data_IF_064985815937
#
_entry.id   IF_064985815937
#
_cell.length_a   1.000
_cell.length_b   1.000
_cell.length_c   1.000
_cell.angle_alpha   90.00
_cell.angle_beta   90.00
_cell.angle_gamma   90.00
#
_symmetry.space_group_name_H-M   'P 1'
#
loop_
_entity.id
_entity.type
_entity.pdbx_description
1 polymer ?
#
# COMPACT_ATOMS: atom_id res chain seq x y z
N UNK A 1 18.79 10.94 -4.28
CA UNK A 1 18.05 10.16 -3.31
C UNK A 1 16.55 11.04 -3.46
N UNK A 2 15.48 10.27 -4.48
CA UNK A 2 14.17 10.76 -4.36
C UNK A 2 13.53 11.12 -3.27
N UNK A 3 12.35 12.29 -3.50
CA UNK A 3 11.57 12.43 -2.46
C UNK A 3 10.03 11.82 -2.74
N UNK A 4 9.58 11.01 -1.71
CA UNK A 4 8.66 10.61 -2.07
C UNK A 4 7.78 10.98 -0.89
N UNK A 5 6.28 11.30 -1.23
CA UNK A 5 4.96 11.46 -0.25
C UNK A 5 3.85 10.40 -0.30
N UNK A 6 3.52 10.13 1.11
CA UNK A 6 2.45 9.30 0.99
C UNK A 6 0.90 10.03 1.95
N UNK A 7 -0.10 9.97 1.65
CA UNK A 7 -1.20 10.34 2.35
C UNK A 7 -2.23 8.99 2.71
N UNK A 8 -2.14 8.92 4.32
CA UNK A 8 -3.34 8.13 4.70
C UNK A 8 -3.17 7.62 5.95
N UNK A 9 -4.14 6.91 6.87
CA UNK A 9 -4.31 6.30 8.23
C UNK A 9 -2.92 5.49 8.35
N UNK A 10 -2.37 6.19 9.99
CA UNK A 10 -1.78 5.00 10.68
C UNK A 10 -2.60 4.35 11.75
N UNK A 11 -2.86 3.41 11.27
CA UNK A 11 -3.69 2.14 12.61
C UNK A 11 -2.48 1.62 13.62
N UNK A 12 -3.32 1.37 14.51
CA UNK A 12 -2.78 0.67 15.78
C UNK A 12 -3.24 -1.02 15.43
N UNK A 13 -2.31 -1.66 15.10
CA UNK A 13 -2.71 -3.39 14.90
C UNK A 13 -2.33 -4.06 16.68
N UNK A 14 -3.33 -5.11 17.09
CA UNK A 14 -3.29 -5.73 18.14
C UNK A 14 -3.39 -6.83 17.62
N UNK A 15 -2.06 -7.91 17.97
CA UNK A 15 -2.65 -9.27 17.83
C UNK A 15 -2.26 -10.30 18.85
N UNK A 16 -2.73 -11.50 19.38
CA UNK A 16 -2.15 -12.25 20.00
C UNK A 16 -0.81 -13.21 19.30
N UNK A 17 0.17 -13.27 20.05
CA UNK A 17 1.22 -14.02 19.79
C UNK A 17 0.98 -15.26 18.96
N UNK A 18 2.01 -15.32 17.65
CA UNK A 18 1.77 -16.51 16.98
C UNK A 18 0.48 -16.67 16.40
N UNK A 19 -0.08 -17.84 16.03
CA UNK A 19 -1.93 -18.04 16.00
C UNK A 19 -2.97 -18.58 16.98
N UNK A 20 -2.26 -17.73 17.88
CA UNK A 20 -3.71 -18.11 19.10
C UNK A 20 -4.52 -17.21 18.63
N UNK A 21 -5.60 -17.24 19.10
CA UNK A 21 -7.15 -16.71 19.47
C UNK A 21 -7.02 -16.08 19.95
N UNK A 22 -7.94 -14.29 20.14
CA UNK A 22 -8.12 -13.63 21.09
C UNK A 22 -8.60 -14.31 22.95
N UNK A 23 -9.62 -15.10 22.39
CA UNK A 23 -9.76 -16.22 23.80
C UNK A 23 -8.92 -17.30 24.23
N UNK A 24 -7.56 -17.08 23.78
CA UNK A 24 -6.65 -18.21 23.99
C UNK A 24 -5.69 -17.49 25.22
N UNK A 25 -5.73 -16.21 25.02
CA UNK A 25 -4.69 -15.27 25.72
C UNK A 25 -4.79 -13.87 25.79
N UNK A 26 -4.45 -13.22 27.11
CA UNK A 26 -4.53 -11.38 27.65
C UNK A 26 -3.20 -10.78 27.25
N UNK A 27 -2.49 -11.53 26.35
CA UNK A 27 -0.94 -11.15 25.60
C UNK A 27 -1.27 -10.73 24.69
N UNK A 28 -1.16 -9.48 23.87
CA UNK A 28 -1.12 -8.78 22.46
C UNK A 28 -0.13 -8.10 22.05
N UNK A 29 0.59 -8.20 21.10
CA UNK A 29 1.71 -7.38 20.51
C UNK A 29 0.77 -6.58 19.73
N UNK A 30 1.57 -5.31 19.77
CA UNK A 30 1.42 -4.21 18.66
C UNK A 30 2.28 -3.54 17.52
N UNK A 31 0.97 -3.38 16.77
CA UNK A 31 2.06 -2.99 15.46
C UNK A 31 1.37 -1.33 15.10
N UNK A 32 2.62 -0.70 14.59
CA UNK A 32 1.90 0.06 13.46
C UNK A 32 2.05 0.02 11.83
N UNK A 33 0.57 0.87 11.18
CA UNK A 33 0.93 0.28 9.81
C UNK A 33 0.27 1.05 9.31
N UNK A 34 -0.49 0.58 7.88
CA UNK A 34 -1.64 1.33 7.12
C UNK A 34 -0.82 1.47 5.50
N UNK A 35 -1.62 1.32 5.23
CA UNK A 35 -1.65 0.93 3.17
C UNK A 35 -0.59 1.88 2.55
N UNK A 36 -0.58 3.28 2.73
CA UNK A 36 0.46 4.05 2.60
C UNK A 36 1.19 4.43 3.43
N UNK A 37 1.40 3.58 4.62
CA UNK A 37 3.01 4.46 5.80
C UNK A 37 3.34 2.98 5.25
N UNK A 38 3.00 1.58 5.08
CA UNK A 38 3.34 0.55 4.96
C UNK A 38 4.43 0.68 3.54
N UNK A 39 3.88 1.22 2.60
CA UNK A 39 4.89 1.86 1.59
C UNK A 39 5.84 2.86 1.65
N UNK A 40 5.56 3.50 2.58
CA UNK A 40 6.46 5.08 2.66
C UNK A 40 7.81 4.12 3.45
N UNK A 41 7.33 3.32 4.27
CA UNK A 41 8.46 2.67 5.35
C UNK A 41 9.10 1.70 4.46
N UNK A 42 8.74 1.05 3.65
CA UNK A 42 9.41 0.25 2.59
C UNK A 42 10.06 1.05 1.88
N UNK A 43 9.86 2.42 1.25
CA UNK A 43 10.60 2.93 0.67
C UNK A 43 12.12 3.71 1.22
N UNK A 44 11.29 3.88 2.04
CA UNK A 44 12.99 4.68 3.38
C UNK A 44 13.79 3.60 3.85
N UNK A 45 13.23 1.80 3.60
CA UNK A 45 14.12 1.23 4.08
C UNK A 45 15.04 0.64 2.42
N UNK A 46 14.65 1.16 1.61
CA UNK A 46 15.24 0.97 0.23
C UNK A 46 16.51 2.44 -0.08
N UNK A 47 16.33 3.40 1.26
CA UNK A 47 16.99 4.81 0.63
C UNK A 47 16.30 5.41 0.33
N UNK A 48 15.11 5.66 0.30
CA UNK A 48 14.24 7.02 -0.29
C UNK A 48 13.91 8.11 0.94
N UNK A 49 13.69 9.46 1.03
CA UNK A 49 13.58 10.37 1.17
C UNK A 49 11.60 10.17 1.54
N UNK A 50 11.24 9.52 3.17
CA UNK A 50 9.94 9.46 3.07
C UNK A 50 9.50 10.41 3.72
N UNK A 51 7.83 11.67 2.98
CA UNK A 51 7.43 11.85 4.24
C UNK A 51 5.76 11.58 4.17
N UNK A 52 5.75 11.14 5.42
CA UNK A 52 3.75 11.03 5.52
C UNK A 52 3.50 11.75 5.67
N UNK A 53 1.90 12.37 4.83
CA UNK A 53 0.73 13.17 5.72
C UNK A 53 0.28 12.69 6.22
N UNK A 54 -0.41 12.54 7.74
CA UNK A 54 -1.98 11.91 8.23
C UNK A 54 -2.50 12.68 9.34
N UNK A 55 -3.17 12.44 9.89
CA UNK A 55 -3.58 13.16 11.17
C UNK A 55 -3.91 11.63 12.21
N UNK A 56 -3.11 12.14 13.63
CA UNK A 56 -2.82 11.04 14.84
C UNK A 56 -3.16 11.66 15.71
N UNK A 57 -3.66 10.92 16.78
CA UNK A 57 -3.98 11.42 17.95
C UNK A 57 -2.74 12.22 18.99
N UNK A 58 -3.83 13.11 19.40
CA UNK A 58 -2.73 13.90 20.21
C UNK A 58 -2.46 13.15 22.10
N UNK A 59 -2.13 11.98 21.96
CA UNK A 59 -2.00 11.10 23.33
C UNK A 59 -0.88 10.20 23.08
N UNK A 60 -0.56 9.60 24.12
CA UNK A 60 0.68 8.74 24.23
C UNK A 60 0.82 7.32 23.15
N UNK A 61 -0.45 7.34 22.66
CA UNK A 61 -0.19 6.22 21.65
C UNK A 61 -0.25 6.80 20.25
N UNK A 62 -0.57 8.25 19.86
CA UNK A 62 0.15 8.56 18.66
C UNK A 62 1.37 9.10 18.75
N UNK A 63 1.78 9.75 20.59
CA UNK A 63 3.57 10.03 20.55
C UNK A 63 4.25 8.67 20.43
N UNK A 64 3.45 7.25 20.16
CA UNK A 64 4.08 6.43 19.97
C UNK A 64 3.80 5.56 18.88
N UNK A 65 3.10 6.30 17.67
CA UNK A 65 2.90 5.81 16.40
C UNK A 65 3.80 6.58 15.81
N UNK A 66 4.16 8.34 16.23
CA UNK A 66 5.05 8.99 15.16
C UNK A 66 6.71 8.51 15.82
N UNK A 67 6.85 8.32 17.20
CA UNK A 67 8.18 7.42 17.51
C UNK A 67 8.06 6.43 16.44
N UNK A 68 7.56 5.40 16.60
CA UNK A 68 8.04 4.24 15.47
C UNK A 68 7.84 4.44 14.23
N UNK A 69 7.24 5.75 13.33
CA UNK A 69 7.39 5.95 12.12
C UNK A 69 8.95 6.77 11.72
N UNK A 70 9.68 7.65 12.83
CA UNK A 70 10.65 8.33 12.83
C UNK A 70 12.03 7.18 13.06
N UNK A 71 11.27 5.82 13.79
CA UNK A 71 12.54 4.76 13.98
C UNK A 71 12.63 4.42 12.78
N UNK A 72 11.73 4.50 11.38
CA UNK A 72 12.09 4.01 9.81
C UNK A 72 12.13 5.29 9.14
N UNK A 73 12.97 6.45 9.73
CA UNK A 73 13.43 7.84 9.38
C UNK A 73 12.59 8.39 8.19
N UNK A 74 11.28 8.27 8.53
CA UNK A 74 9.47 8.81 7.63
C UNK A 74 10.16 9.99 8.45
N UNK A 75 9.95 10.98 7.59
CA UNK A 75 9.45 12.34 8.22
C UNK A 75 8.12 12.56 8.00
N UNK A 76 7.76 12.98 9.40
CA UNK A 76 6.52 12.92 10.34
C UNK A 76 5.88 14.37 10.91
N UNK A 77 6.85 15.51 10.43
CA UNK A 77 6.72 16.85 10.86
C UNK A 77 5.35 17.66 9.86
N UNK A 78 4.84 17.07 9.01
CA UNK A 78 3.51 17.33 9.06
C UNK A 78 2.36 16.91 9.34
N UNK A 79 2.59 16.02 10.35
CA UNK A 79 1.60 14.93 10.51
C UNK A 79 0.42 15.74 11.85
N UNK A 80 -0.96 15.98 11.47
CA UNK A 80 -1.71 16.77 12.19
C UNK A 80 -1.57 16.17 13.54
N UNK A 81 -2.06 16.48 14.61
CA UNK A 81 -2.40 16.02 15.77
C UNK A 81 -3.14 16.68 16.60
N UNK A 82 -4.90 16.09 17.01
CA UNK A 82 -6.08 15.82 16.97
C UNK A 82 -6.71 15.07 18.59
N UNK A 83 -7.70 15.20 19.44
CA UNK A 83 -7.80 15.10 20.16
C UNK A 83 -8.57 13.76 19.86
N UNK A 84 -9.25 13.48 18.63
CA UNK A 84 -9.70 11.98 18.35
C UNK A 84 -8.50 10.97 18.10
N UNK A 85 -9.51 9.60 18.78
CA UNK A 85 -8.39 8.59 18.88
C UNK A 85 -7.76 7.73 17.46
N UNK A 86 -6.69 7.53 18.18
CA UNK A 86 -6.03 6.46 16.98
C UNK A 86 -6.94 5.22 16.63
N UNK A 87 -6.76 5.35 14.90
CA UNK A 87 -7.81 3.75 14.51
C UNK A 87 -7.06 2.57 15.29
N UNK A 88 -8.23 1.81 14.83
CA UNK A 88 -7.26 0.32 15.62
C UNK A 88 -7.93 -1.07 15.01
N UNK A 89 -7.19 -1.82 14.45
CA UNK A 89 -7.44 -3.26 14.69
C UNK A 89 -7.00 -4.24 15.44
N UNK A 90 -7.57 -5.67 15.44
CA UNK A 90 -7.45 -6.88 15.95
C UNK A 90 -7.20 -7.82 14.61
N UNK A 91 -6.14 -8.57 14.85
CA UNK A 91 -5.63 -9.26 14.34
C UNK A 91 -5.32 -10.53 14.39
N UNK A 92 -6.47 -11.85 14.31
CA UNK A 92 -5.81 -13.08 14.91
C UNK A 92 -5.41 -13.64 13.18
N UNK A 93 -4.36 -14.19 13.18
CA UNK A 93 -3.37 -14.44 12.51
C UNK A 93 -3.60 -16.01 12.14
N UNK A 94 -3.87 -15.99 10.85
CA UNK A 94 -4.61 -17.96 10.08
C UNK A 94 -3.45 -18.82 10.62
N UNK A 95 -3.51 -20.10 10.07
CA UNK A 95 -2.53 -21.24 10.03
C UNK A 95 -3.29 -22.50 9.23
N UNK A 96 -2.86 -23.00 8.01
CA UNK A 96 -3.31 -23.95 7.11
C UNK A 96 -4.33 -23.56 6.38
N UNK A 97 -5.99 -24.38 7.18
CA UNK A 97 -6.68 -24.17 6.54
C UNK A 97 -7.62 -22.83 6.98
N UNK A 98 -6.78 -22.51 8.31
CA UNK A 98 -7.75 -21.65 9.36
C UNK A 98 -7.96 -20.26 8.77
N UNK A 99 -8.44 -19.26 8.36
CA UNK A 99 -7.98 -17.79 7.55
C UNK A 99 -7.62 -17.31 9.02
N UNK A 100 -6.88 -16.01 8.71
CA UNK A 100 -6.84 -14.75 9.35
C UNK A 100 -8.33 -14.24 9.47
N UNK A 101 -8.29 -13.46 10.57
CA UNK A 101 -9.72 -12.67 11.09
C UNK A 101 -9.27 -11.43 11.79
N UNK A 102 -9.73 -10.25 11.26
CA UNK A 102 -9.80 -9.14 11.02
C UNK A 102 -10.99 -8.37 11.67
N UNK A 103 -11.01 -7.30 12.82
CA UNK A 103 -12.02 -6.34 13.59
C UNK A 103 -11.90 -5.31 13.40
N UNK A 104 -12.06 -4.28 13.02
CA UNK A 104 -11.46 -2.84 12.73
C UNK A 104 -12.52 -1.97 13.81
N UNK A 105 -11.83 -1.15 14.82
CA UNK A 105 -12.29 0.06 15.52
C UNK A 105 -11.23 1.41 14.94
N UNK A 106 -11.69 1.72 13.50
CA UNK A 106 -11.58 3.13 13.13
C UNK A 106 -12.14 3.67 12.72
N UNK A 107 -13.91 3.92 12.88
CA UNK A 107 -15.04 4.67 12.26
C UNK A 107 -14.75 6.59 12.67
N UNK A 108 -14.56 6.36 14.01
CA UNK A 108 -13.86 7.64 14.51
C UNK A 108 -12.63 7.95 14.54
N UNK A 109 -11.43 7.61 13.91
CA UNK A 109 -10.36 7.90 13.96
C UNK A 109 -9.81 9.41 14.03
N UNK A 110 -8.36 9.67 14.46
CA UNK A 110 -7.91 10.89 13.96
C UNK A 110 -7.75 10.76 12.66
N UNK A 111 -7.59 10.12 12.17
CA UNK A 111 -7.27 10.11 10.26
C UNK A 111 -8.78 10.73 9.62
N UNK A 112 -9.41 9.87 9.82
CA UNK A 112 -11.35 10.00 9.51
C UNK A 112 -11.64 11.39 9.44
N UNK A 113 -10.99 12.29 10.20
CA UNK A 113 -11.31 13.58 10.45
C UNK A 113 -10.50 14.69 9.84
N UNK A 114 -9.47 13.96 9.09
CA UNK A 114 -8.49 14.85 8.17
C UNK A 114 -9.59 15.47 7.98
N UNK A 115 -9.59 17.17 7.74
CA UNK A 115 -9.90 18.43 6.32
C UNK A 115 -8.88 18.56 5.78
N UNK A 116 -9.18 19.28 4.68
CA UNK A 116 -8.23 20.26 3.74
C UNK A 116 -7.38 21.07 4.26
N UNK A 117 -7.88 21.70 5.39
CA UNK A 117 -7.32 22.60 5.67
C UNK A 117 -6.31 22.58 6.93
N UNK A 118 -5.98 21.30 7.31
CA UNK A 118 -5.00 20.56 8.03
C UNK A 118 -3.63 20.55 6.97
N UNK A 119 -4.13 20.32 6.25
CA UNK A 119 -2.84 19.96 5.59
C UNK A 119 -2.26 21.15 4.60
N UNK A 120 -0.66 21.50 4.24
CA UNK A 120 -0.38 22.45 3.75
C UNK A 120 -0.09 21.85 2.28
N UNK A 121 0.10 21.28 0.82
CA UNK A 121 -0.01 20.43 0.18
C UNK A 121 1.17 21.31 -0.54
N UNK A 122 1.49 22.86 -0.51
CA UNK A 122 2.34 23.34 -1.11
C UNK A 122 3.78 22.92 -0.65
N UNK A 123 3.60 23.11 0.29
CA UNK A 123 4.76 22.74 1.89
C UNK A 123 4.94 21.30 1.67
N UNK A 124 4.18 20.64 2.00
CA UNK A 124 4.30 19.06 1.84
C UNK A 124 5.28 18.33 0.61
N UNK A 125 4.90 19.06 -0.65
CA UNK A 125 4.81 18.42 -1.76
C UNK A 125 6.06 19.10 -2.73
N UNK A 126 6.93 20.23 -1.58
CA UNK A 126 8.04 21.32 -2.27
C UNK A 126 9.11 19.55 -2.42
N UNK A 127 9.97 19.90 -4.00
CA UNK A 127 10.40 18.87 -4.49
C UNK A 127 10.48 17.50 -4.22
N UNK A 128 9.33 17.25 -4.25
CA UNK A 128 8.48 15.94 -4.15
C UNK A 128 9.18 15.49 -5.32
N UNK A 129 9.37 13.87 -5.62
CA UNK A 129 9.35 13.40 -6.81
C UNK A 129 8.40 12.76 -7.15
N UNK A 130 7.37 11.82 -5.85
CA UNK A 130 6.50 11.02 -6.73
C UNK A 130 5.48 11.11 -5.17
N UNK A 131 3.94 10.45 -5.14
CA UNK A 131 3.02 10.98 -4.65
C UNK A 131 2.01 9.87 -4.70
N UNK A 132 1.96 9.03 -3.62
CA UNK A 132 1.28 7.87 -3.72
C UNK A 132 0.44 7.79 -2.63
N UNK A 133 -0.93 7.06 -2.82
CA UNK A 133 -2.25 7.07 -2.36
C UNK A 133 -2.75 5.76 -2.87
N UNK A 134 -3.71 5.08 -1.84
CA UNK A 134 -4.71 4.12 -2.11
C UNK A 134 -6.20 4.41 -2.32
N UNK A 135 -6.67 3.60 -2.30
CA UNK A 135 -8.30 3.19 -2.40
C UNK A 135 -8.93 3.38 -0.69
N UNK A 136 -8.07 2.44 0.25
CA UNK A 136 -8.20 3.02 1.69
C UNK A 136 -9.16 4.64 2.06
N UNK A 137 -8.29 5.20 1.68
CA UNK A 137 -7.56 6.63 2.15
C UNK A 137 -9.45 7.52 1.78
N UNK A 138 -9.78 7.87 0.62
CA UNK A 138 -11.00 8.14 -0.10
C UNK A 138 -12.67 7.79 0.53
N UNK A 139 -12.40 6.36 0.51
CA UNK A 139 -12.71 5.49 1.30
C UNK A 139 -13.40 5.44 2.66
N UNK A 140 -12.75 6.40 3.38
CA UNK A 140 -12.86 6.61 4.91
C UNK A 140 -13.66 7.50 5.47
N UNK A 141 -13.57 8.95 4.79
CA UNK A 141 -14.43 10.09 5.09
C UNK A 141 -14.43 10.66 3.94
N UNK A 142 -15.42 12.01 3.73
CA UNK A 142 -15.21 13.00 3.09
C UNK A 142 -14.69 13.73 2.85
N UNK A 143 -14.15 14.35 3.98
CA UNK A 143 -12.54 14.93 4.58
C UNK A 143 -11.57 14.54 3.91
N UNK A 144 -11.65 13.25 4.08
CA UNK A 144 -9.87 12.29 3.57
C UNK A 144 -10.26 12.30 1.94
N UNK A 145 -11.41 11.95 1.18
CA UNK A 145 -11.30 12.38 -0.11
C UNK A 145 -10.90 13.60 -0.24
N UNK A 146 -11.74 14.85 0.42
CA UNK A 146 -11.38 15.92 -0.05
C UNK A 146 -9.70 16.39 -0.37
N UNK A 147 -9.43 15.97 0.87
CA UNK A 147 -7.98 16.47 1.26
C UNK A 147 -6.76 15.47 0.20
N UNK A 148 -7.30 14.14 -0.13
CA UNK A 148 -6.58 13.67 -1.24
C UNK A 148 -6.22 14.43 -2.41
N UNK A 149 -8.00 14.56 -2.53
CA UNK A 149 -7.98 14.99 -4.04
C UNK A 149 -7.19 16.84 -4.28
N UNK A 150 -7.42 17.35 -2.92
CA UNK A 150 -6.28 18.36 -2.95
C UNK A 150 -5.22 18.68 -3.64
N UNK A 151 -4.68 17.52 -2.93
CA UNK A 151 -3.22 17.14 -2.84
C UNK A 151 -2.70 16.21 -4.36
N UNK A 152 -3.83 16.02 -5.03
CA UNK A 152 -3.39 14.96 -5.94
C UNK A 152 -3.81 16.65 -7.77
N UNK A 153 -4.18 17.23 -6.67
CA UNK A 153 -4.36 18.69 -8.21
C UNK A 153 -2.93 19.25 -7.72
N UNK A 154 -2.56 19.48 -7.03
CA UNK A 154 -1.73 20.20 -6.13
C UNK A 154 -0.17 19.21 -6.55
N UNK A 155 -0.42 17.94 -6.55
CA UNK A 155 0.69 17.53 -7.41
C UNK A 155 1.09 17.50 -8.64
N UNK A 156 -0.01 17.24 -9.26
CA UNK A 156 -0.35 17.35 -11.05
C UNK A 156 0.31 18.84 -11.67
N UNK A 157 -0.12 19.67 -10.65
CA UNK A 157 0.05 21.18 -10.97
C UNK A 157 1.64 21.19 -10.45
N UNK A 158 2.19 20.71 -10.39
CA UNK A 158 3.83 20.55 -10.02
C UNK A 158 4.47 19.80 -10.67
N UNK A 159 3.81 18.93 -11.50
CA UNK A 159 4.51 17.59 -12.69
C UNK A 159 5.19 16.07 -11.81
N UNK A 160 4.39 16.19 -10.56
CA UNK A 160 4.57 14.80 -9.87
C UNK A 160 4.14 13.31 -9.98
N UNK A 161 5.01 12.24 -10.05
CA UNK A 161 4.24 11.59 -10.89
C UNK A 161 3.26 11.21 -9.28
N UNK A 162 2.10 10.35 -9.72
CA UNK A 162 1.65 10.11 -8.43
C UNK A 162 1.12 8.29 -9.40
N UNK A 163 1.18 7.62 -8.17
CA UNK A 163 0.91 6.10 -8.38
C UNK A 163 -0.34 5.85 -7.08
N UNK A 164 -1.02 4.81 -7.53
CA UNK A 164 -2.47 4.90 -6.63
C UNK A 164 -2.43 2.80 -6.75
N UNK A 165 -2.82 2.63 -5.70
CA UNK A 165 -3.08 1.32 -5.45
C UNK A 165 -5.07 1.45 -5.08
N UNK A 166 -6.00 1.88 -6.23
CA UNK A 166 -7.51 2.03 -6.12
C UNK A 166 -8.24 0.65 -5.27
N UNK A 167 -7.47 -0.11 -4.46
CA UNK A 167 -8.27 -1.12 -4.16
C UNK A 167 -9.51 -0.69 -3.12
N UNK A 168 -10.38 -1.62 -3.75
CA UNK A 168 -11.89 -1.03 -3.20
C UNK A 168 -12.62 -2.07 -2.13
N UNK A 169 -12.73 -1.67 -0.98
CA UNK A 169 -13.28 -2.27 0.49
C UNK A 169 -14.46 -1.83 0.98
N UNK A 170 -15.49 -2.55 0.17
CA UNK A 170 -16.91 -2.53 0.65
C UNK A 170 -17.74 -1.98 2.19
N UNK A 171 -16.21 -2.44 3.14
CA UNK A 171 -16.59 -2.15 4.26
C UNK A 171 -16.38 -0.60 5.01
N UNK A 172 -15.63 0.49 4.05
CA UNK A 172 -15.13 1.21 4.00
C UNK A 172 -16.07 2.86 3.93
N UNK A 173 -16.94 2.50 2.92
CA UNK A 173 -17.81 3.57 2.01
C UNK A 173 -18.69 3.85 2.70
N UNK A 174 -19.00 4.18 3.73
CA UNK A 174 -20.31 4.19 4.91
C UNK A 174 -20.99 5.44 5.17
N UNK A 175 -20.25 6.34 4.28
CA UNK A 175 -20.53 8.40 4.36
C UNK A 175 -21.44 8.68 3.23
N UNK A 176 -22.07 7.99 2.49
CA UNK A 176 -23.00 8.17 1.53
C UNK A 176 -22.45 8.66 -0.20
N UNK A 177 -21.08 8.59 -0.51
CA UNK A 177 -20.56 8.51 -1.77
C UNK A 177 -20.65 7.45 -2.16
N UNK A 178 -21.08 7.35 -3.91
CA UNK A 178 -20.44 6.30 -4.48
C UNK A 178 -19.30 6.22 -4.88
N UNK A 179 -18.70 5.26 -4.11
CA UNK A 179 -17.12 4.51 -4.43
C UNK A 179 -16.23 4.34 -5.97
N UNK A 180 -17.64 4.28 -6.53
CA UNK A 180 -16.96 3.72 -8.26
C UNK A 180 -16.73 5.45 -8.75
N UNK A 181 -17.82 6.12 -8.32
CA UNK A 181 -17.71 8.00 -8.81
C UNK A 181 -16.64 8.51 -7.91
N UNK A 182 -16.40 8.39 -6.73
CA UNK A 182 -15.53 9.06 -6.26
C UNK A 182 -13.85 8.43 -6.60
N UNK A 183 -13.73 6.90 -6.69
CA UNK A 183 -12.61 6.65 -7.35
C UNK A 183 -12.10 7.27 -8.79
N UNK A 184 -13.26 6.85 -9.96
CA UNK A 184 -13.19 7.27 -11.17
C UNK A 184 -12.66 8.98 -11.25
N UNK A 185 -13.03 9.61 -10.12
CA UNK A 185 -12.67 11.19 -10.40
C UNK A 185 -11.46 11.76 -9.54
N UNK A 186 -10.98 10.50 -8.75
CA UNK A 186 -9.79 10.61 -8.53
C UNK A 186 -8.62 10.32 -9.65
N UNK A 187 -8.45 9.23 -10.27
CA UNK A 187 -7.94 8.19 -11.28
C UNK A 187 -7.76 9.43 -12.46
N UNK A 188 -7.77 10.70 -13.11
CA UNK A 188 -7.85 11.52 -14.04
C UNK A 188 -6.33 12.09 -13.32
N UNK A 189 -6.36 11.83 -12.18
CA UNK A 189 -4.59 12.25 -11.72
C UNK A 189 -3.18 11.30 -11.34
N UNK A 190 -3.45 10.26 -11.94
CA UNK A 190 -2.64 9.08 -11.82
C UNK A 190 -2.06 9.01 -12.77
N UNK A 191 -0.21 8.59 -12.54
CA UNK A 191 0.35 8.10 -13.85
C UNK A 191 0.57 6.62 -13.80
N UNK A 192 0.66 6.04 -12.56
CA UNK A 192 0.88 4.23 -12.47
C UNK A 192 -0.03 4.06 -11.77
N UNK A 193 -0.64 2.91 -12.65
CA UNK A 193 -1.99 2.38 -11.73
C UNK A 193 -1.00 0.96 -11.39
N UNK A 194 -1.81 0.51 -9.70
CA UNK A 194 -1.25 -0.93 -9.35
C UNK A 194 -2.42 -1.42 -8.71
N UNK A 195 -3.01 -2.18 -9.71
CA UNK A 195 -4.50 -3.09 -9.34
C UNK A 195 -4.83 -3.90 -10.45
N UNK A 196 -5.51 -5.05 -10.02
CA UNK A 196 -6.03 -6.26 -10.92
C UNK A 196 -7.11 -6.11 -11.57
N UNK A 197 -7.50 -7.05 -12.59
CA UNK A 197 -8.78 -6.75 -13.16
C UNK A 197 -10.22 -6.33 -12.28
N UNK A 198 -9.94 -7.05 -10.84
CA UNK A 198 -10.91 -6.18 -9.92
C UNK A 198 -10.97 -4.83 -9.84
N UNK A 199 -10.24 -4.15 -9.64
CA UNK A 199 -10.33 -2.89 -9.60
C UNK A 199 -10.29 -2.26 -10.95
N UNK A 200 -10.00 -2.66 -12.25
CA UNK A 200 -9.72 -2.27 -13.55
C UNK A 200 -11.36 -2.09 -13.58
N UNK A 201 -12.45 -3.40 -13.61
CA UNK A 201 -13.41 -4.04 -13.67
C UNK A 201 -14.54 -2.81 -12.66
N UNK A 202 -14.27 -2.77 -11.56
CA UNK A 202 -14.76 -1.93 -10.62
C UNK A 202 -14.81 -0.31 -11.07
N UNK A 203 -13.69 0.29 -11.30
CA UNK A 203 -13.23 1.52 -11.91
C UNK A 203 -14.17 1.75 -13.46
N UNK A 204 -14.32 0.52 -14.20
CA UNK A 204 -15.02 1.11 -15.37
C UNK A 204 -15.71 0.77 -15.38
N UNK A 205 -16.59 -0.07 -14.71
CA UNK A 205 -17.72 -0.85 -14.99
C UNK A 205 -17.96 -1.81 -15.95
N UNK A 206 -16.82 -2.62 -16.19
CA UNK A 206 -16.89 -3.75 -17.20
C UNK A 206 -16.78 -5.27 -16.33
N UNK A 207 -16.51 -6.09 -17.12
CA UNK A 207 -16.34 -7.48 -16.44
C UNK A 207 -15.59 -8.46 -17.17
N UNK A 208 -14.46 -7.74 -17.06
CA UNK A 208 -13.26 -8.48 -17.82
C UNK A 208 -12.62 -10.09 -17.14
N UNK A 209 -12.28 -10.93 -17.35
CA UNK A 209 -12.09 -12.03 -17.05
C UNK A 209 -10.25 -11.92 -16.19
N UNK A 210 -10.12 -13.20 -15.33
CA UNK A 210 -8.48 -13.03 -14.92
C UNK A 210 -7.22 -13.28 -16.16
N UNK A 211 -7.61 -13.89 -17.36
CA UNK A 211 -6.50 -14.06 -18.19
C UNK A 211 -5.69 -12.77 -18.45
N UNK A 212 -4.64 -13.34 -18.89
CA UNK A 212 -3.42 -12.37 -19.29
C UNK A 212 -4.18 -11.63 -20.85
N UNK A 213 -4.40 -12.16 -21.63
CA UNK A 213 -5.68 -11.15 -22.69
C UNK A 213 -6.78 -10.45 -22.32
N UNK A 214 -7.08 -10.35 -21.18
CA UNK A 214 -8.50 -9.96 -20.60
C UNK A 214 -7.78 -8.46 -19.87
N UNK A 215 -6.50 -9.36 -19.01
CA UNK A 215 -5.57 -7.92 -18.63
C UNK A 215 -4.81 -7.45 -19.19
N UNK A 216 -4.71 -7.65 -20.57
CA UNK A 216 -4.13 -6.73 -21.74
C UNK A 216 -5.46 -5.76 -21.97
N UNK A 217 -6.21 -6.24 -22.42
CA UNK A 217 -7.42 -5.43 -23.31
C UNK A 217 -8.16 -4.10 -21.70
N UNK A 218 -8.37 -5.03 -20.53
CA UNK A 218 -9.11 -3.74 -19.50
C UNK A 218 -7.69 -2.79 -19.40
N UNK A 219 -6.59 -3.07 -19.36
CA UNK A 219 -5.60 -2.13 -19.30
C UNK A 219 -5.41 -1.55 -20.14
N UNK A 220 -5.75 -1.15 -21.87
CA UNK A 220 -5.56 -0.64 -22.38
C UNK A 220 -7.06 0.42 -22.41
N UNK A 221 -8.02 -0.28 -22.18
CA UNK A 221 -9.69 0.46 -22.13
C UNK A 221 -9.12 1.46 -20.73
N UNK A 222 -8.32 1.00 -19.85
CA UNK A 222 -8.33 2.19 -18.71
C UNK A 222 -7.03 3.42 -18.94
N UNK A 223 -6.37 2.82 -19.56
CA UNK A 223 -5.69 3.84 -20.40
C UNK A 223 -6.15 5.02 -21.08
N UNK A 224 -7.02 4.37 -22.15
CA UNK A 224 -7.88 5.35 -23.74
C UNK A 224 -9.05 6.00 -22.51
N UNK A 225 -9.63 5.60 -21.05
CA UNK A 225 -10.05 6.88 -20.25
C UNK A 225 -9.43 7.35 -19.54
N UNK A 226 -8.29 7.24 -19.07
CA UNK A 226 -7.67 7.70 -18.58
C UNK A 226 -5.78 7.94 -19.11
N UNK A 227 -6.21 8.90 -19.87
CA UNK A 227 -4.45 8.97 -20.77
C UNK A 227 -3.76 10.03 -19.58
N UNK A 228 -3.44 9.92 -18.49
CA UNK A 228 -2.75 10.37 -17.70
C UNK A 228 -1.96 9.14 -17.49
N UNK A 229 -2.57 7.99 -16.83
CA UNK A 229 -2.07 6.47 -16.73
C UNK A 229 -1.42 6.25 -17.47
N UNK A 230 0.07 6.11 -17.30
CA UNK A 230 1.14 5.54 -18.60
C UNK A 230 1.53 4.21 -18.51
N UNK A 231 1.16 3.33 -16.96
CA UNK A 231 1.66 1.57 -16.89
C UNK A 231 0.51 1.42 -15.53
N UNK A 232 0.17 0.23 -16.32
CA UNK A 232 -0.79 -0.59 -15.35
C UNK A 232 0.05 -2.28 -14.78
N UNK A 233 0.51 -2.33 -13.40
CA UNK A 233 1.02 -3.55 -12.69
C UNK A 233 -0.07 -3.92 -12.13
N UNK A 234 -0.23 -5.19 -11.87
CA UNK A 234 -0.81 -5.97 -10.71
C UNK A 234 -0.24 -7.10 -10.20
N UNK A 235 -0.61 -7.46 -9.11
CA UNK A 235 0.23 -8.60 -8.24
C UNK A 235 -0.54 -9.34 -7.98
N UNK A 236 -0.39 -10.69 -8.65
CA UNK A 236 -1.41 -11.79 -9.03
C UNK A 236 -0.77 -12.88 -7.89
N UNK A 237 -2.04 -13.02 -7.01
CA UNK A 237 -1.47 -14.19 -5.93
C UNK A 237 -2.28 -15.45 -6.32
N UNK A 238 -1.45 -16.54 -5.91
CA UNK A 238 -2.06 -17.97 -6.17
C UNK A 238 -2.24 -18.74 -4.47
N UNK A 239 -3.55 -18.66 -4.15
CA UNK A 239 -3.27 -18.97 -2.65
C UNK A 239 -3.77 -20.58 -2.63
N UNK A 240 -3.11 -21.27 -1.86
CA UNK A 240 -2.95 -22.74 -1.73
C UNK A 240 -3.57 -22.62 -0.33
N UNK A 241 -3.19 -22.18 0.93
CA UNK A 241 -3.83 -21.72 2.08
C UNK A 241 -3.15 -20.95 2.85
N UNK A 242 -3.62 -20.91 4.20
CA UNK A 242 -3.33 -19.43 5.23
C UNK A 242 -1.65 -19.58 4.90
N UNK A 243 -1.14 -20.06 4.82
CA UNK A 243 0.40 -20.58 5.16
C UNK A 243 1.34 -20.98 3.82
N UNK A 244 0.89 -21.30 2.62
CA UNK A 244 1.33 -21.09 1.90
C UNK A 244 0.64 -20.88 0.17
N UNK A 245 1.59 -19.76 -0.57
CA UNK A 245 0.69 -19.01 -1.57
C UNK A 245 1.75 -18.77 -2.70
N UNK A 246 1.70 -18.83 -3.58
CA UNK A 246 2.73 -17.92 -4.79
C UNK A 246 2.38 -16.21 -5.07
N UNK A 247 3.19 -15.49 -5.77
CA UNK A 247 3.40 -14.12 -5.77
C UNK A 247 4.41 -14.00 -7.19
N UNK A 248 3.19 -13.33 -8.37
CA UNK A 248 3.84 -12.94 -9.20
C UNK A 248 3.48 -12.06 -9.75
N UNK A 249 4.41 -10.89 -10.83
CA UNK A 249 3.89 -9.85 -10.97
C UNK A 249 3.54 -9.57 -12.66
N UNK A 250 2.57 -9.01 -13.24
CA UNK A 250 2.30 -8.65 -14.39
C UNK A 250 1.73 -7.05 -14.66
N UNK A 251 2.30 -6.83 -15.85
CA UNK A 251 2.08 -5.37 -16.56
C UNK A 251 1.67 -5.18 -17.77
N UNK A 252 1.24 -3.66 -17.92
CA UNK A 252 1.19 -3.43 -18.99
C UNK A 252 1.92 -2.10 -19.65
N UNK A 253 2.63 -1.94 -20.05
CA UNK A 253 2.94 -0.02 -20.29
C UNK A 253 3.14 0.39 -20.90
N UNK A 254 2.21 0.03 -21.79
CA UNK A 254 1.26 1.08 -22.91
C UNK A 254 2.09 0.32 -24.45
N UNK A 255 2.99 -0.31 -23.91
CA UNK A 255 3.92 -1.17 -25.07
C UNK A 255 3.93 -2.62 -25.33
N UNK A 256 3.86 -3.12 -24.49
CA UNK A 256 3.82 -4.87 -24.03
C UNK A 256 3.46 -4.93 -23.14
N UNK A 257 3.40 -6.67 -22.99
CA UNK A 257 2.87 -6.92 -21.73
C UNK A 257 3.99 -8.12 -21.29
N UNK A 258 4.16 -7.81 -20.23
CA UNK A 258 5.33 -9.21 -19.23
C UNK A 258 4.37 -9.99 -18.26
N UNK A 259 4.93 -10.95 -17.78
CA UNK A 259 5.09 -11.34 -16.64
C UNK A 259 6.33 -11.97 -15.73
N UNK A 260 6.40 -11.70 -14.23
CA UNK A 260 7.60 -12.20 -13.43
C UNK A 260 7.65 -14.02 -13.58
N UNK A 261 8.36 -14.30 -13.04
CA UNK A 261 8.09 -15.77 -12.38
C UNK A 261 7.58 -15.71 -11.14
N UNK A 262 7.20 -16.88 -10.47
CA UNK A 262 6.57 -17.25 -9.48
C UNK A 262 7.30 -17.48 -8.57
N UNK A 263 7.19 -16.75 -7.30
CA UNK A 263 7.76 -16.47 -5.73
C UNK A 263 7.04 -17.82 -5.55
N UNK A 264 7.34 -18.48 -4.77
CA UNK A 264 6.72 -19.78 -3.52
C UNK A 264 7.23 -19.66 -2.68
N UNK A 265 6.24 -19.02 -1.60
CA UNK A 265 6.27 -18.86 -0.12
C UNK A 265 5.60 -20.11 0.51
N UNK A 266 5.91 -20.53 1.24
CA UNK A 266 5.81 -22.26 2.03
C UNK A 266 5.30 -22.24 3.52
N UNK A 267 5.80 -21.16 3.79
CA UNK A 267 6.01 -20.92 5.51
C UNK A 267 5.82 -19.23 5.50
N UNK A 268 4.29 -18.92 5.43
CA UNK A 268 4.17 -17.30 5.96
C UNK A 268 4.11 -17.54 6.93
N UNK A 269 5.11 -15.68 7.29
CA UNK A 269 5.12 -15.44 9.11
C UNK A 269 3.73 -14.39 9.10
N UNK A 270 3.69 -13.92 8.15
CA UNK A 270 2.45 -12.32 8.55
C UNK A 270 1.92 -12.21 6.64
N UNK A 271 0.80 -12.08 6.49
CA UNK A 271 0.29 -11.45 5.01
C UNK A 271 0.20 -10.51 4.86
N UNK A 272 0.24 -9.48 5.91
CA UNK A 272 -0.44 -7.71 6.02
C UNK A 272 0.80 -7.18 5.57
N UNK A 273 0.88 -6.17 5.10
CA UNK A 273 0.89 -5.19 4.09
C UNK A 273 1.65 -5.86 2.85
N UNK A 274 1.63 -6.88 2.50
CA UNK A 274 2.40 -7.82 1.17
C UNK A 274 1.72 -7.42 -0.20
N UNK A 275 0.81 -6.14 -0.06
CA UNK A 275 1.04 -5.53 -0.92
C UNK A 275 1.30 -3.78 -1.45
N UNK A 276 1.49 -3.39 0.18
CA UNK A 276 1.89 -2.47 0.46
C UNK A 276 3.60 -2.80 0.05
N UNK A 277 3.98 -3.42 0.40
CA UNK A 277 5.63 -3.63 -0.01
C UNK A 277 5.58 -4.56 -1.46
N UNK A 278 4.63 -5.01 -2.32
CA UNK A 278 4.67 -4.76 -3.73
C UNK A 278 4.69 -3.45 -4.41
N UNK A 279 4.05 -2.16 -3.81
CA UNK A 279 3.97 -1.19 -4.25
C UNK A 279 5.04 -0.45 -3.91
N UNK A 280 5.66 -0.23 -3.22
CA UNK A 280 6.90 0.18 -2.74
C UNK A 280 8.16 -0.07 -3.99
N UNK A 281 8.31 -1.56 -3.93
CA UNK A 281 9.17 -2.28 -4.75
C UNK A 281 8.75 -1.76 -5.90
N UNK A 282 8.01 -1.81 -6.74
CA UNK A 282 7.57 -0.54 -7.82
C UNK A 282 8.08 0.34 -7.96
N UNK A 283 7.26 0.85 -6.93
CA UNK A 283 7.78 2.83 -6.97
C UNK A 283 9.44 2.60 -6.73
N UNK A 284 10.31 1.72 -5.91
CA UNK A 284 11.68 1.76 -5.97
C UNK A 284 12.34 1.32 -7.74
N UNK A 285 11.76 0.33 -7.79
CA UNK A 285 12.35 -0.15 -9.00
C UNK A 285 12.20 1.16 -10.36
N UNK A 286 10.72 1.48 -10.72
CA UNK A 286 10.24 2.47 -11.56
C UNK A 286 11.24 3.68 -11.67
N UNK A 287 11.70 3.86 -10.12
CA UNK A 287 13.02 5.04 -9.76
C UNK A 287 14.10 4.74 -10.25
N UNK A 288 14.71 3.60 -10.45
CA UNK A 288 16.22 2.96 -10.50
C UNK A 288 16.49 2.01 -11.57
N UNK A 289 15.27 1.35 -12.22
CA UNK A 289 15.46 0.57 -13.47
C UNK A 289 14.17 0.39 -14.45
N UNK A 290 14.38 -0.26 -15.52
CA UNK A 290 13.34 -0.61 -16.75
C UNK A 290 11.92 -1.66 -15.78
N UNK A 291 11.04 -1.10 -16.73
CA UNK A 291 9.80 -1.83 -16.11
C UNK A 291 9.42 -3.07 -15.67
N UNK A 292 10.43 -3.73 -16.16
CA UNK A 292 10.11 -5.45 -15.80
C UNK A 292 10.73 -5.53 -14.88
N UNK A 293 12.46 -5.11 -14.93
CA UNK A 293 13.43 -5.61 -13.69
C UNK A 293 12.69 -4.53 -12.09
N UNK A 294 11.39 -3.53 -12.69
CA UNK A 294 10.88 -2.44 -11.32
C UNK A 294 9.87 -4.28 -10.72
N UNK A 295 9.12 -4.58 -11.64
CA UNK A 295 7.85 -5.45 -11.57
C UNK A 295 9.03 -6.48 -10.23
N UNK A 296 9.71 -7.02 -11.15
CA UNK A 296 10.73 -8.40 -10.76
C UNK A 296 10.93 -8.19 -9.32
N UNK A 297 11.79 -6.64 -8.85
CA UNK A 297 11.83 -6.30 -7.69
C UNK A 297 10.36 -6.33 -6.85
N UNK A 298 9.57 -5.86 -7.63
CA UNK A 298 8.27 -5.99 -6.47
C UNK A 298 7.58 -7.11 -5.88
N UNK A 299 7.67 -7.85 -7.15
CA UNK A 299 7.06 -9.14 -6.93
C UNK A 299 8.51 -9.54 -5.58
N UNK A 300 9.55 -9.81 -5.79
CA UNK A 300 10.82 -10.28 -4.93
C UNK A 300 10.44 -9.38 -3.43
N UNK A 301 10.30 -7.92 -3.43
CA UNK A 301 9.63 -7.34 -2.19
C UNK A 301 8.93 -7.91 -1.39
N UNK A 302 7.59 -7.89 -2.33
CA UNK A 302 6.71 -9.04 -2.02
C UNK A 302 6.31 -9.98 -1.09
N UNK A 303 7.59 -10.95 -1.52
CA UNK A 303 7.49 -12.71 -1.11
C UNK A 303 8.82 -12.31 0.32
N UNK A 304 9.35 -11.24 0.07
CA UNK A 304 10.02 -10.88 1.59
C UNK A 304 9.25 -10.39 2.83
N UNK A 305 8.25 -9.39 1.88
CA UNK A 305 7.26 -8.95 3.06
C UNK A 305 6.53 -10.35 3.99
N UNK A 306 6.32 -11.34 3.38
CA UNK A 306 5.48 -12.59 3.80
C UNK A 306 6.35 -13.30 5.21
N UNK A 307 7.62 -12.84 5.18
CA UNK A 307 8.48 -13.41 6.05
C UNK A 307 8.64 -12.82 7.68
N UNK A 308 8.50 -11.76 7.63
CA UNK A 308 8.26 -10.26 8.36
C UNK A 308 6.57 -10.64 9.61
N UNK A 309 6.82 -10.39 10.58
CA UNK A 309 5.79 -10.23 11.31
C UNK A 309 6.00 -8.46 11.40
N UNK A 310 4.18 -8.19 11.48
CA UNK A 310 3.61 -6.94 11.50
C UNK A 310 3.50 -6.41 9.94
N UNK A 311 3.17 -5.61 10.02
CA UNK A 311 2.44 -4.84 8.59
C UNK A 311 3.75 -4.36 7.74
N UNK A 312 5.22 -3.75 8.50
CA UNK A 312 6.04 -3.31 7.53
C UNK A 312 7.35 -4.18 7.17
N UNK A 313 7.19 -3.93 5.94
CA UNK A 313 8.15 -4.50 4.86
C UNK A 313 9.59 -4.29 5.97
N UNK A 314 10.44 -4.99 6.67
CA UNK A 314 11.90 -4.68 6.77
C UNK A 314 12.98 -4.99 5.55
N UNK A 315 12.62 -5.39 4.69
CA UNK A 315 13.87 -5.96 3.78
C UNK A 315 14.68 -4.34 2.90
N UNK A 316 15.69 -4.88 2.96
CA UNK A 316 16.55 -3.32 2.47
C UNK A 316 16.47 -4.04 0.77
N UNK A 317 17.05 -3.13 -0.21
CA UNK A 317 17.51 -3.49 -1.47
C UNK A 317 18.48 -4.59 -1.70
N UNK A 318 19.33 -4.73 -0.74
CA UNK A 318 20.40 -6.15 -0.74
C UNK A 318 19.74 -7.16 -0.45
N UNK A 319 18.67 -7.53 0.49
CA UNK A 319 17.63 -8.56 0.39
C UNK A 319 16.83 -8.96 -1.05
N UNK A 320 16.09 -7.93 -1.51
CA UNK A 320 15.72 -7.98 -2.80
C UNK A 320 16.58 -8.46 -3.86
N UNK A 321 17.91 -8.13 -4.29
CA UNK A 321 18.71 -8.31 -5.01
C UNK A 321 18.81 -9.75 -5.03
N UNK A 322 19.19 -10.12 -3.63
CA UNK A 322 19.64 -11.30 -2.95
C UNK A 322 18.88 -12.09 -3.62
N UNK A 323 17.53 -12.29 -3.40
CA UNK A 323 16.31 -12.90 -3.59
C UNK A 323 16.48 -13.23 -5.33
N UNK A 324 16.18 -12.28 -6.48
CA UNK A 324 16.68 -11.83 -7.43
C UNK A 324 17.83 -12.77 -7.89
N UNK A 325 19.38 -12.77 -7.40
CA UNK A 325 19.91 -13.67 -7.76
C UNK A 325 19.50 -14.69 -7.60
N UNK A 326 18.59 -15.20 -7.02
CA UNK A 326 18.68 -16.95 -7.27
C UNK A 326 18.66 -17.25 -5.76
N UNK A 327 19.27 -16.71 -4.97
CA UNK A 327 19.36 -16.71 -3.29
C UNK A 327 18.33 -17.33 -2.34
N UNK A 328 17.72 -18.52 -2.81
CA UNK A 328 16.44 -18.94 -1.59
C UNK A 328 16.60 -19.70 -1.06
N UNK A 329 17.92 -19.98 -1.00
CA UNK A 329 18.16 -21.47 0.34
C UNK A 329 18.44 -20.90 1.41
N UNK A 330 18.59 -19.63 2.22
CA UNK A 330 18.33 -19.00 3.12
C UNK A 330 19.65 -19.69 3.84
N UNK A 331 20.63 -19.65 3.24
CA UNK A 331 22.07 -19.24 3.75
C UNK A 331 22.45 -18.56 4.28
N UNK A 332 23.52 -19.06 5.86
CA UNK A 332 23.94 -17.84 6.34
C UNK A 332 24.23 -16.93 5.60
N UNK A 333 24.78 -15.30 5.69
CA UNK A 333 25.31 -14.69 4.93
C UNK A 333 25.80 -13.88 6.05
N UNK A 334 27.25 -13.75 5.95
CA UNK A 334 28.28 -12.86 6.63
C UNK A 334 28.82 -11.68 6.78
#
# INVERSE_FOLDING_TARGET
>A
MNKIVTFGEVLMRLSPLGNKKMKQTNLLEYYFGGTEINVGISLANFGNKVKHISCISDDFIGETAIGYLRQYNVDTRDIYRTHRPMGMYFLEVGAVMRPSTIAYNRSNSAFSGVTPDMVDWDKALNKCNWFHWTGITPGLSQGAYDTLKAGLIAAKAKGITVSSDPTYRSGLWKYGVDAKDAIQDLMQYVNIFNGGIDEINGILGTDYGYDNEDFISASKELIEKYPNIEKVFDKIRISINASWQKIKGRMWNGIEFKETNAIEITHIVDRIGTGDAFAAGLIYGLLNFDDYKAMEFASAACALKHTFPGDINYATVKDVEHLLSGNTGGRVNR
#
